data_IF_075791915193
#
_entry.id   IF_075791915193
#
_cell.length_a   1.000
_cell.length_b   1.000
_cell.length_c   1.000
_cell.angle_alpha   90.00
_cell.angle_beta   90.00
_cell.angle_gamma   90.00
#
_symmetry.space_group_name_H-M   'P 1'
#
loop_
_entity.id
_entity.type
_entity.pdbx_description
1 polymer ?
#
# COMPACT_ATOMS: atom_id res chain seq x y z
N UNK A 1 -23.91 -12.55 21.51
CA UNK A 1 -24.29 -12.46 19.89
C UNK A 1 -22.94 -13.05 19.29
N UNK A 2 -22.73 -13.32 18.40
CA UNK A 2 -21.63 -14.47 17.67
C UNK A 2 -22.14 -13.64 16.50
N UNK A 3 -20.84 -12.19 16.35
CA UNK A 3 -20.49 -11.37 15.28
C UNK A 3 -19.52 -12.13 14.56
N UNK A 4 -19.59 -13.12 13.86
CA UNK A 4 -18.96 -13.46 12.53
C UNK A 4 -17.38 -13.47 12.65
N UNK A 5 -17.06 -14.24 12.90
CA UNK A 5 -15.05 -14.83 12.84
C UNK A 5 -15.26 -15.41 11.14
N UNK A 6 -16.42 -14.28 10.16
CA UNK A 6 -15.71 -14.44 8.88
C UNK A 6 -14.20 -14.15 8.82
N UNK A 7 -13.61 -15.60 7.97
CA UNK A 7 -12.41 -15.41 7.69
C UNK A 7 -12.21 -14.63 6.28
N UNK A 8 -12.08 -13.39 6.88
CA UNK A 8 -12.84 -12.21 5.91
C UNK A 8 -11.21 -12.22 3.95
N UNK A 9 -12.24 -13.01 3.00
CA UNK A 9 -11.22 -12.84 2.07
C UNK A 9 -10.53 -11.52 2.37
N UNK A 10 -9.18 -11.41 1.34
CA UNK A 10 -8.67 -10.18 1.92
C UNK A 10 -9.28 -9.23 0.97
N UNK A 11 -10.30 -8.70 1.34
CA UNK A 11 -10.57 -7.74 0.21
C UNK A 11 -10.80 -6.29 1.45
N UNK A 12 -9.69 -4.91 0.61
CA UNK A 12 -9.62 -3.73 0.71
C UNK A 12 -10.72 -3.67 1.96
N UNK A 13 -9.61 -3.10 3.42
CA UNK A 13 -11.09 -2.45 4.39
C UNK A 13 -11.49 -1.06 4.20
N UNK A 14 -12.97 -1.43 3.81
CA UNK A 14 -13.32 0.36 3.65
C UNK A 14 -13.69 1.03 4.89
N UNK A 15 -13.29 2.08 4.89
CA UNK A 15 -13.18 3.22 6.31
C UNK A 15 -14.37 3.48 6.48
N UNK A 16 -15.09 3.27 8.27
CA UNK A 16 -16.83 3.08 8.55
C UNK A 16 -16.52 3.99 9.38
N UNK A 17 -15.49 4.71 9.75
CA UNK A 17 -15.40 6.35 10.88
C UNK A 17 -14.64 5.75 12.07
N UNK A 18 -14.29 4.60 12.55
CA UNK A 18 -13.73 4.01 12.68
C UNK A 18 -11.51 3.97 13.01
N UNK A 19 -11.08 5.13 12.95
CA UNK A 19 -9.86 5.04 12.56
C UNK A 19 -8.85 3.87 12.95
N UNK A 20 -9.02 4.25 14.27
CA UNK A 20 -7.91 3.30 14.95
C UNK A 20 -8.47 1.49 14.53
N UNK A 21 -9.63 0.94 14.08
CA UNK A 21 -9.86 -0.31 14.17
C UNK A 21 -9.49 -0.87 12.39
N UNK A 22 -9.53 0.63 11.99
CA UNK A 22 -9.68 0.34 10.17
C UNK A 22 -7.68 0.52 9.82
N UNK A 23 -7.28 1.22 10.74
CA UNK A 23 -5.80 0.94 10.97
C UNK A 23 -5.20 0.25 11.07
N UNK A 24 -5.75 -0.64 12.16
CA UNK A 24 -5.06 -1.71 12.94
C UNK A 24 -5.50 -3.21 11.23
N UNK A 25 -6.48 -3.02 10.75
CA UNK A 25 -6.96 -4.19 9.60
C UNK A 25 -5.98 -3.65 8.47
N UNK A 26 -5.82 -2.66 8.25
CA UNK A 26 -4.98 -2.49 6.79
C UNK A 26 -3.38 -2.23 6.91
N UNK A 27 -3.41 -2.43 8.63
CA UNK A 27 -1.63 -2.66 8.62
C UNK A 27 -1.51 -3.99 8.32
N UNK A 28 -2.80 -4.82 9.28
CA UNK A 28 -2.36 -6.20 8.60
C UNK A 28 -2.48 -7.10 7.22
N UNK A 29 -3.24 -6.10 6.42
CA UNK A 29 -3.46 -6.19 5.19
C UNK A 29 -1.93 -6.06 4.24
N UNK A 30 -1.84 -4.98 4.87
CA UNK A 30 0.18 -4.65 4.01
C UNK A 30 0.92 -5.86 4.53
N UNK A 31 1.28 -6.24 5.46
CA UNK A 31 2.18 -7.09 6.74
C UNK A 31 1.55 -8.59 5.59
N UNK A 32 0.81 -8.95 5.32
CA UNK A 32 0.06 -10.14 5.02
C UNK A 32 0.38 -10.31 3.61
N UNK A 33 0.98 -9.15 2.88
CA UNK A 33 1.17 -8.85 1.55
C UNK A 33 2.19 -8.72 1.16
N UNK A 34 3.30 -8.41 1.72
CA UNK A 34 4.36 -8.43 1.89
C UNK A 34 4.70 -6.57 1.08
N UNK A 35 3.62 -6.18 1.35
CA UNK A 35 3.45 -4.68 0.41
C UNK A 35 4.12 -3.27 1.35
N UNK A 36 4.23 -3.58 2.45
CA UNK A 36 4.52 -3.15 3.74
C UNK A 36 6.32 -2.21 3.54
N UNK A 37 7.14 -3.00 3.22
CA UNK A 37 8.07 -2.74 2.15
C UNK A 37 7.79 -1.72 1.27
N UNK A 38 7.18 -1.34 0.72
CA UNK A 38 7.07 -0.66 -0.42
C UNK A 38 6.47 0.85 0.04
N UNK A 39 5.72 0.82 0.93
CA UNK A 39 5.05 1.61 1.94
C UNK A 39 6.24 2.54 2.56
N UNK A 40 7.03 1.50 3.40
CA UNK A 40 7.93 2.66 4.25
C UNK A 40 9.27 2.91 3.63
N UNK A 41 9.79 1.68 2.31
CA UNK A 41 10.44 2.35 1.44
C UNK A 41 10.24 3.81 -0.21
N UNK A 42 8.69 4.19 0.15
CA UNK A 42 8.06 4.75 -0.57
C UNK A 42 7.71 4.54 -1.89
N UNK A 43 6.79 4.90 -2.71
CA UNK A 43 6.59 4.65 -3.85
C UNK A 43 7.53 5.75 -4.67
N UNK A 44 8.95 5.71 -5.35
CA UNK A 44 9.44 6.74 -6.32
C UNK A 44 8.51 7.40 -6.75
N UNK A 45 8.05 8.52 -6.90
CA UNK A 45 7.30 9.44 -7.49
C UNK A 45 7.93 9.33 -8.93
N UNK A 46 6.95 8.83 -10.52
CA UNK A 46 7.96 8.87 -11.58
C UNK A 46 8.12 9.97 -11.86
N UNK A 47 9.68 10.20 -12.25
CA UNK A 47 10.42 11.33 -13.16
C UNK A 47 9.30 12.42 -13.28
N UNK A 48 9.55 13.41 -13.19
CA UNK A 48 8.83 14.76 -13.65
C UNK A 48 9.50 14.82 -15.22
N UNK A 49 8.54 14.86 -16.28
CA UNK A 49 8.92 15.05 -17.43
C UNK A 49 10.38 15.95 -17.65
N UNK A 50 10.37 16.21 -16.75
CA UNK A 50 11.65 17.06 -16.67
C UNK A 50 13.52 16.07 -16.40
N UNK A 51 13.07 15.10 -15.66
CA UNK A 51 14.09 14.22 -15.26
C UNK A 51 13.90 12.89 -16.12
N UNK A 52 12.80 13.03 -17.07
CA UNK A 52 12.76 11.78 -17.67
C UNK A 52 13.72 11.48 -18.51
N UNK A 53 14.24 12.45 -19.51
CA UNK A 53 15.74 12.85 -19.94
C UNK A 53 16.82 12.32 -19.49
N UNK A 54 16.82 12.45 -18.02
CA UNK A 54 18.34 11.98 -16.92
C UNK A 54 18.19 10.54 -17.08
N UNK A 55 16.81 9.79 -16.39
CA UNK A 55 17.31 8.77 -16.50
C UNK A 55 17.05 8.11 -17.87
N UNK A 56 16.37 8.89 -18.69
CA UNK A 56 16.52 7.87 -20.27
C UNK A 56 18.25 7.84 -20.62
N UNK A 57 19.04 8.82 -20.29
CA UNK A 57 20.12 9.01 -20.64
C UNK A 57 20.98 8.04 -19.70
N UNK A 58 20.51 8.11 -18.52
CA UNK A 58 21.12 6.83 -17.34
C UNK A 58 21.07 5.20 -17.99
N UNK A 59 19.76 5.25 -18.48
CA UNK A 59 19.25 3.59 -18.89
C UNK A 59 19.74 3.39 -20.06
N UNK A 60 20.11 4.30 -21.08
CA UNK A 60 20.06 3.57 -22.49
C UNK A 60 21.64 3.71 -23.24
N UNK A 61 22.77 4.15 -21.81
CA UNK A 61 24.17 3.59 -22.12
C UNK A 61 24.50 2.21 -21.41
#
# INVERSE_FOLDING_TARGET
MATDSAFVQAAIPRFDGHYDHWSMLMENFLRSKEYWAVIESGIQEPPTAAEEEEWLHTCLV
#
